data_IF_251722822416
#
_entry.id   IF_251722822416
#
_cell.length_a   1.000
_cell.length_b   1.000
_cell.length_c   1.000
_cell.angle_alpha   90.00
_cell.angle_beta   90.00
_cell.angle_gamma   90.00
#
_symmetry.space_group_name_H-M   'P 1'
#
loop_
_entity.id
_entity.type
_entity.pdbx_description
1 polymer ?
#
# COMPACT_ATOMS: atom_id res chain seq x y z
N UNK A 1 10.18 13.43 30.42
CA UNK A 1 8.99 13.01 30.13
C UNK A 1 8.69 13.27 28.31
N UNK A 2 8.19 12.35 27.41
CA UNK A 2 8.47 11.92 26.48
C UNK A 2 6.97 13.10 25.42
N UNK A 3 7.58 13.79 25.45
CA UNK A 3 6.88 14.57 24.14
C UNK A 3 6.14 13.58 23.50
N UNK A 4 4.46 14.02 22.87
CA UNK A 4 3.94 12.87 22.31
C UNK A 4 3.50 13.79 20.54
N UNK A 5 3.46 12.67 20.05
CA UNK A 5 3.69 13.37 17.99
C UNK A 5 2.54 14.23 17.62
N UNK A 6 1.84 14.48 19.00
CA UNK A 6 0.65 15.85 18.93
C UNK A 6 1.61 17.49 19.26
N UNK A 7 2.34 16.88 20.16
CA UNK A 7 3.47 18.13 20.41
C UNK A 7 4.46 18.88 19.24
N UNK A 8 4.72 17.53 18.64
CA UNK A 8 5.98 18.03 17.26
C UNK A 8 5.03 18.68 16.59
N UNK A 9 3.80 18.46 16.05
CA UNK A 9 2.78 19.29 14.92
C UNK A 9 2.44 20.52 15.51
N UNK A 10 2.64 20.72 16.55
CA UNK A 10 2.28 22.16 16.97
C UNK A 10 3.62 23.10 17.22
N UNK A 11 4.64 22.40 17.28
CA UNK A 11 5.77 23.55 17.52
C UNK A 11 6.41 23.12 15.88
N UNK A 12 6.18 22.59 14.98
CA UNK A 12 6.35 22.74 13.54
C UNK A 12 5.39 23.73 12.96
N UNK A 13 4.40 24.40 13.38
CA UNK A 13 3.54 25.58 13.25
C UNK A 13 4.29 26.83 13.77
N UNK A 14 5.39 26.90 14.22
CA UNK A 14 5.43 28.16 15.46
C UNK A 14 7.15 28.35 14.70
N UNK A 15 7.22 29.78 14.96
CA UNK A 15 8.55 30.42 14.23
C UNK A 15 9.86 29.71 14.91
N UNK A 16 10.98 29.10 14.08
CA UNK A 16 11.73 27.95 14.77
C UNK A 16 12.59 29.09 15.97
N UNK A 17 12.72 30.08 15.82
CA UNK A 17 13.17 31.25 16.87
C UNK A 17 12.63 30.91 18.11
N UNK A 18 11.29 31.53 18.39
CA UNK A 18 10.22 31.36 19.56
C UNK A 18 10.54 30.45 20.29
N UNK A 19 10.32 29.12 19.80
CA UNK A 19 11.01 27.50 20.85
C UNK A 19 11.82 27.05 20.76
N UNK A 20 13.03 27.75 20.08
CA UNK A 20 14.42 27.53 20.24
C UNK A 20 14.78 28.49 21.92
N UNK A 21 14.34 29.57 22.11
CA UNK A 21 15.21 30.42 23.27
C UNK A 21 14.39 29.12 24.57
N UNK A 22 13.02 28.58 24.16
CA UNK A 22 12.43 27.93 25.78
C UNK A 22 13.19 26.65 26.65
N UNK A 23 14.70 26.13 26.28
CA UNK A 23 14.86 25.70 27.06
C UNK A 23 15.06 24.55 27.54
N UNK A 24 13.96 23.08 26.28
CA UNK A 24 13.88 22.06 26.59
C UNK A 24 15.49 21.47 26.02
N UNK A 25 15.93 20.21 26.82
CA UNK A 25 17.10 19.54 26.06
C UNK A 25 17.47 19.64 25.21
N UNK A 26 18.11 21.08 24.38
CA UNK A 26 18.66 21.40 23.41
C UNK A 26 19.37 20.92 22.15
N UNK A 27 19.73 19.40 22.44
CA UNK A 27 20.60 18.49 21.82
C UNK A 27 19.21 17.21 21.36
N UNK A 28 18.35 17.09 22.07
CA UNK A 28 17.30 16.22 21.60
C UNK A 28 16.69 16.60 20.86
N UNK A 29 15.97 17.90 21.56
CA UNK A 29 14.44 18.34 20.69
C UNK A 29 15.11 18.92 19.61
N UNK A 30 16.13 19.40 18.79
CA UNK A 30 16.46 19.60 17.66
C UNK A 30 17.16 18.64 16.69
N UNK A 31 17.69 17.55 17.67
CA UNK A 31 17.57 15.92 16.75
C UNK A 31 15.96 15.41 16.30
N UNK A 32 15.30 15.59 17.03
CA UNK A 32 13.90 15.51 16.69
C UNK A 32 12.73 16.29 15.89
N UNK A 33 13.42 17.41 16.11
CA UNK A 33 13.22 18.54 14.90
C UNK A 33 13.65 18.55 13.75
N UNK A 34 14.86 18.18 13.29
CA UNK A 34 15.66 18.12 12.09
C UNK A 34 15.17 17.23 11.88
N UNK A 35 14.82 15.73 12.47
CA UNK A 35 14.34 14.29 11.45
C UNK A 35 12.53 14.94 10.87
N UNK A 36 12.14 15.31 12.01
CA UNK A 36 10.73 16.22 11.39
C UNK A 36 10.82 16.48 10.15
N UNK A 37 11.61 18.05 10.26
CA UNK A 37 11.10 18.60 9.17
C UNK A 37 12.35 17.72 7.67
N UNK A 38 12.95 16.89 7.84
CA UNK A 38 13.38 16.31 6.92
C UNK A 38 12.26 15.16 6.05
N UNK A 39 11.60 14.34 7.05
CA UNK A 39 10.76 13.48 7.05
C UNK A 39 9.61 14.52 5.73
N UNK A 40 9.44 16.23 6.25
CA UNK A 40 8.06 17.05 5.75
C UNK A 40 8.82 17.67 4.70
N UNK A 41 9.90 17.51 4.27
CA UNK A 41 10.39 17.95 2.89
C UNK A 41 11.08 19.66 3.45
N UNK A 42 10.99 20.13 4.52
CA UNK A 42 11.12 21.43 4.58
C UNK A 42 12.26 21.70 5.11
N UNK A 43 13.09 22.34 4.23
CA UNK A 43 14.53 22.47 3.67
C UNK A 43 14.58 23.70 4.64
N UNK A 44 14.02 24.85 4.48
CA UNK A 44 14.27 25.89 5.21
C UNK A 44 14.73 26.03 6.32
N UNK A 45 13.75 25.02 7.01
CA UNK A 45 13.69 25.02 8.47
C UNK A 45 15.29 24.02 8.95
N UNK A 46 15.36 23.44 8.00
CA UNK A 46 16.25 22.08 8.23
C UNK A 46 17.75 22.30 8.06
N UNK A 47 17.67 23.88 7.18
CA UNK A 47 19.12 25.16 7.24
C UNK A 47 19.04 25.86 8.28
N UNK A 48 18.15 26.24 8.99
CA UNK A 48 17.83 27.26 9.94
C UNK A 48 18.21 25.75 11.21
N UNK A 49 17.95 24.67 11.23
CA UNK A 49 18.35 24.32 12.61
C UNK A 49 20.11 23.87 12.60
N UNK A 50 20.16 23.73 11.35
CA UNK A 50 21.78 23.31 11.04
C UNK A 50 22.58 24.32 11.24
N UNK A 51 22.08 25.65 10.87
CA UNK A 51 22.94 27.07 11.20
C UNK A 51 23.12 27.17 12.86
N UNK A 52 21.91 27.13 13.52
CA UNK A 52 21.76 27.46 14.74
C UNK A 52 21.71 26.25 16.18
N UNK A 53 21.59 24.69 15.48
CA UNK A 53 21.73 24.18 16.79
C UNK A 53 22.92 23.14 16.20
N UNK A 54 23.89 22.80 17.44
CA UNK A 54 25.16 21.67 17.25
C UNK A 54 24.74 20.30 17.48
N UNK A 55 23.70 19.79 17.42
CA UNK A 55 22.73 18.96 17.33
C UNK A 55 23.36 18.43 15.70
N UNK A 56 23.97 16.87 16.35
CA UNK A 56 24.17 15.91 14.95
C UNK A 56 22.99 15.09 14.49
N UNK A 57 22.74 14.92 13.32
CA UNK A 57 21.80 14.10 12.15
C UNK A 57 22.04 13.20 12.83
N UNK A 58 20.31 12.69 12.43
CA UNK A 58 20.44 10.84 12.93
C UNK A 58 20.28 10.45 11.69
N UNK A 59 20.55 9.22 11.24
CA UNK A 59 20.36 8.62 10.08
C UNK A 59 18.66 8.59 9.83
N UNK A 60 18.20 8.50 10.49
CA UNK A 60 16.38 8.84 10.50
C UNK A 60 16.14 10.35 9.75
N UNK A 61 17.11 11.12 9.63
CA UNK A 61 16.73 12.27 8.99
C UNK A 61 16.63 11.97 7.25
N UNK A 62 17.61 11.49 7.14
CA UNK A 62 17.97 10.83 6.01
C UNK A 62 16.99 9.87 5.13
N UNK A 63 16.57 8.75 6.24
CA UNK A 63 15.39 7.53 5.88
C UNK A 63 14.06 7.91 5.91
N UNK A 64 13.91 9.15 6.64
CA UNK A 64 12.49 9.93 6.19
C UNK A 64 12.48 10.63 5.70
N UNK A 65 13.53 11.41 4.92
CA UNK A 65 13.33 12.43 3.90
C UNK A 65 13.09 11.30 2.57
N UNK A 66 14.18 10.44 2.56
CA UNK A 66 14.04 9.66 1.40
C UNK A 66 12.04 8.48 1.16
N UNK A 67 12.46 8.35 1.93
CA UNK A 67 11.07 7.63 2.34
C UNK A 67 9.47 8.10 2.16
N UNK A 68 9.40 9.57 2.78
CA UNK A 68 8.84 10.84 2.03
C UNK A 68 8.68 11.40 0.91
N UNK A 69 10.13 11.07 -0.01
CA UNK A 69 10.17 11.64 -1.55
C UNK A 69 10.55 12.93 -1.39
N UNK A 70 11.37 13.53 -0.50
CA UNK A 70 11.85 14.97 -0.62
C UNK A 70 13.55 15.12 -1.50
N UNK A 71 13.24 14.46 -2.20
CA UNK A 71 15.00 14.57 -2.91
C UNK A 71 15.95 15.34 -2.78
N UNK A 72 14.67 16.95 -2.67
CA UNK A 72 16.23 18.21 -2.33
C UNK A 72 16.75 17.85 -1.07
N UNK A 73 16.17 17.51 0.56
CA UNK A 73 16.74 17.25 1.53
C UNK A 73 17.50 16.42 1.50
N UNK A 74 17.08 15.09 0.65
CA UNK A 74 18.02 13.72 0.61
C UNK A 74 19.64 14.15 -0.23
N UNK A 75 19.82 15.16 -1.07
CA UNK A 75 20.99 16.17 -1.71
C UNK A 75 21.08 16.59 -0.80
N UNK A 76 20.49 17.43 -0.15
CA UNK A 76 21.47 18.66 0.55
C UNK A 76 21.84 17.95 1.98
N UNK A 77 20.83 16.73 2.79
CA UNK A 77 21.85 16.34 3.83
C UNK A 77 22.86 15.38 3.67
N UNK A 78 23.03 14.90 2.40
CA UNK A 78 24.16 14.15 1.70
C UNK A 78 25.05 14.94 2.19
N UNK A 79 25.00 16.40 1.31
CA UNK A 79 26.14 17.20 0.76
C UNK A 79 26.71 17.43 2.24
N UNK A 80 25.83 17.77 3.11
CA UNK A 80 26.52 18.42 4.91
C UNK A 80 27.03 17.67 5.56
N UNK A 81 26.56 16.33 5.38
CA UNK A 81 27.22 14.98 5.96
C UNK A 81 28.35 14.49 5.24
N UNK A 82 28.51 14.89 4.13
CA UNK A 82 29.88 15.00 3.12
C UNK A 82 31.11 15.90 3.77
N UNK A 83 30.61 16.97 3.70
CA UNK A 83 31.48 18.18 4.28
C UNK A 83 31.90 18.09 5.87
N UNK A 84 31.33 18.03 6.47
CA UNK A 84 31.44 17.33 7.86
C UNK A 84 32.84 16.64 7.54
N UNK A 85 32.73 15.53 6.49
CA UNK A 85 33.58 14.30 6.72
C UNK A 85 34.82 15.10 5.92
N UNK A 86 34.84 16.55 4.60
CA UNK A 86 35.62 17.64 4.35
C UNK A 86 36.99 17.91 5.69
N UNK A 87 36.25 18.42 6.38
CA UNK A 87 36.53 18.87 7.46
C UNK A 87 38.00 17.91 8.48
N UNK A 88 37.33 16.99 8.27
CA UNK A 88 38.94 15.99 8.83
C UNK A 88 39.58 15.61 7.67
N UNK A 89 39.52 15.75 6.09
CA UNK A 89 39.90 15.42 5.46
C UNK A 89 41.42 16.40 4.79
N UNK A 90 41.65 17.48 5.87
CA UNK A 90 42.97 18.02 5.77
C UNK A 90 44.23 17.68 6.90
N UNK A 91 43.70 16.81 7.61
CA UNK A 91 45.20 15.83 7.98
C UNK A 91 45.48 14.61 7.25
N UNK A 92 44.62 14.00 6.29
CA UNK A 92 45.34 12.56 5.83
C UNK A 92 45.12 12.79 4.09
N UNK A 93 45.96 12.57 3.70
CA UNK A 93 46.20 12.65 1.77
C UNK A 93 46.11 11.82 1.27
N UNK A 94 45.45 11.18 -0.06
CA UNK A 94 45.64 10.33 -0.76
C UNK A 94 44.28 9.37 -0.63
N UNK A 95 43.68 9.31 -1.81
CA UNK A 95 42.22 8.73 -1.75
C UNK A 95 42.33 7.92 -3.04
N UNK A 96 42.23 6.13 -2.60
CA UNK A 96 42.18 5.50 -3.16
C UNK A 96 41.85 4.31 -2.75
N UNK A 97 42.15 3.47 -1.73
CA UNK A 97 42.19 2.39 -1.51
C UNK A 97 41.70 2.18 0.24
N UNK A 98 40.74 2.73 0.86
CA UNK A 98 39.78 2.71 1.89
C UNK A 98 38.57 2.32 2.26
N UNK A 99 38.26 1.26 1.41
CA UNK A 99 36.56 0.49 1.59
C UNK A 99 36.51 -0.78 2.69
N UNK A 100 38.12 -1.18 2.98
CA UNK A 100 38.56 -2.52 3.71
C UNK A 100 38.08 -2.13 5.13
N UNK A 101 39.16 -1.33 5.40
CA UNK A 101 39.44 -1.18 6.96
C UNK A 101 38.67 0.19 7.52
N UNK A 102 37.26 0.17 8.66
CA UNK A 102 37.56 1.06 9.80
C UNK A 102 36.12 0.25 10.44
N UNK A 103 36.21 -0.72 11.70
CA UNK A 103 34.72 -1.11 12.06
C UNK A 103 34.58 0.05 12.83
N UNK A 104 34.85 0.78 13.07
CA UNK A 104 33.90 1.96 13.86
C UNK A 104 34.42 3.70 13.60
N UNK A 105 33.07 3.91 12.98
CA UNK A 105 33.45 5.89 12.63
C UNK A 105 31.68 6.05 12.75
N UNK A 106 31.21 6.84 13.81
CA UNK A 106 30.05 7.33 14.09
C UNK A 106 29.85 8.44 12.75
N UNK A 107 29.75 8.33 11.91
CA UNK A 107 29.33 9.29 10.89
C UNK A 107 28.25 8.95 10.49
N UNK A 108 27.05 9.79 10.13
CA UNK A 108 25.53 9.76 9.89
C UNK A 108 25.33 8.34 8.51
N UNK A 109 25.59 7.38 8.52
CA UNK A 109 25.33 6.84 7.60
C UNK A 109 23.87 6.25 7.02
N UNK A 110 23.52 6.69 6.39
CA UNK A 110 22.40 6.40 5.39
C UNK A 110 22.04 4.59 5.71
N UNK A 111 21.08 4.11 6.08
CA UNK A 111 20.69 2.82 5.83
C UNK A 111 19.95 2.22 4.94
N UNK A 112 20.10 0.81 4.22
CA UNK A 112 19.13 0.71 3.62
C UNK A 112 17.63 0.92 3.35
N UNK A 113 17.36 0.93 4.71
CA UNK A 113 15.76 1.64 4.91
C UNK A 113 15.31 2.89 3.97
N UNK A 114 16.76 4.05 3.51
CA UNK A 114 16.53 4.73 3.40
C UNK A 114 15.87 4.52 1.48
N UNK A 115 16.52 3.51 0.82
CA UNK A 115 16.03 3.14 -0.47
C UNK A 115 14.74 1.98 -0.12
N UNK A 116 14.87 1.50 0.61
CA UNK A 116 13.65 0.71 1.19
C UNK A 116 12.22 1.29 1.13
N UNK A 117 12.32 2.70 1.83
CA UNK A 117 11.26 2.93 2.12
C UNK A 117 10.78 3.95 0.80
N UNK A 118 12.24 4.51 0.18
CA UNK A 118 11.72 5.59 -1.05
C UNK A 118 11.15 4.43 -1.92
N UNK A 119 11.58 3.38 -1.97
CA UNK A 119 10.66 2.48 -2.87
C UNK A 119 9.30 2.25 -2.76
N UNK A 120 9.30 1.87 -1.36
CA UNK A 120 7.61 1.53 -0.55
C UNK A 120 6.65 2.32 -1.15
N UNK A 121 7.48 3.89 -1.40
CA UNK A 121 6.39 5.06 -1.39
C UNK A 121 6.32 5.28 -2.88
N UNK A 122 6.87 4.64 -4.10
CA UNK A 122 7.37 4.93 -5.16
C UNK A 122 8.01 6.27 -5.82
N UNK A 123 8.91 6.95 -4.68
CA UNK A 123 9.89 8.15 -4.95
C UNK A 123 10.95 7.84 -5.92
N UNK A 124 10.87 6.93 -7.58
CA UNK A 124 11.85 6.87 -8.35
C UNK A 124 12.68 7.74 -8.37
N UNK A 125 12.82 8.87 -8.35
CA UNK A 125 13.47 9.45 -8.41
C UNK A 125 14.68 9.68 -7.14
N UNK A 126 14.22 9.60 -6.03
CA UNK A 126 14.86 9.47 -4.81
C UNK A 126 15.89 7.84 -4.65
N UNK A 127 14.93 6.82 -5.44
CA UNK A 127 15.68 5.08 -5.57
C UNK A 127 16.87 5.41 -6.67
N UNK A 128 16.85 5.95 -7.43
CA UNK A 128 17.72 6.16 -8.58
C UNK A 128 18.82 7.23 -7.77
N UNK A 129 18.24 8.22 -7.05
CA UNK A 129 19.59 9.02 -6.50
C UNK A 129 20.74 8.56 -5.75
N UNK A 130 19.69 7.82 -4.64
CA UNK A 130 20.38 6.66 -3.65
C UNK A 130 21.27 5.78 -4.13
N UNK A 131 20.57 5.27 -5.69
CA UNK A 131 21.75 4.12 -6.02
C UNK A 131 22.87 4.70 -6.95
N UNK A 132 22.82 5.84 -6.94
CA UNK A 132 23.94 6.38 -8.04
C UNK A 132 24.61 6.82 -6.91
N UNK A 133 24.79 7.31 -5.44
CA UNK A 133 25.20 8.13 -4.55
C UNK A 133 25.78 7.66 -3.68
N UNK A 134 24.96 6.58 -3.22
CA UNK A 134 25.22 5.82 -1.98
C UNK A 134 25.91 4.76 -2.15
N UNK A 135 26.44 3.93 -1.53
CA UNK A 135 27.00 2.17 -1.68
C UNK A 135 25.99 1.14 -0.63
N UNK A 136 25.03 2.09 0.36
CA UNK A 136 24.23 0.95 0.90
C UNK A 136 23.45 -0.30 0.43
N UNK A 137 22.48 0.19 -0.58
CA UNK A 137 21.39 -0.33 -1.25
C UNK A 137 20.39 -0.45 -1.03
N UNK A 138 19.71 -1.04 -1.61
CA UNK A 138 18.57 -2.19 -0.95
C UNK A 138 18.31 -3.25 -0.24
N UNK A 139 17.52 -3.78 0.70
CA UNK A 139 17.03 -5.52 0.64
C UNK A 139 15.46 -5.83 -0.13
N UNK A 140 15.43 -6.67 0.14
CA UNK A 140 14.41 -7.77 -0.94
C UNK A 140 13.22 -6.52 -0.49
N UNK A 141 12.92 -6.08 0.94
CA UNK A 141 11.90 -5.46 0.99
C UNK A 141 11.38 -4.44 0.26
N UNK A 142 12.58 -3.48 -0.58
CA UNK A 142 12.36 -2.38 -1.74
C UNK A 142 11.18 -2.89 -2.78
N UNK A 143 11.55 -4.12 -3.45
CA UNK A 143 10.96 -4.56 -4.68
C UNK A 143 9.68 -5.07 -4.38
N UNK A 144 9.61 -5.55 -2.96
CA UNK A 144 8.23 -6.37 -2.59
C UNK A 144 7.37 -5.47 -1.74
N UNK A 145 7.83 -4.27 -0.86
CA UNK A 145 6.75 -3.52 -0.50
C UNK A 145 6.63 -2.47 -1.79
N UNK A 146 7.71 -2.19 -2.63
CA UNK A 146 7.08 -1.41 -4.22
C UNK A 146 5.80 -2.32 -4.76
N UNK A 147 5.87 -3.25 -5.26
CA UNK A 147 5.00 -4.16 -5.83
C UNK A 147 3.32 -4.15 -5.21
N UNK A 148 4.23 -4.87 -3.16
CA UNK A 148 2.54 -4.09 -3.04
C UNK A 148 1.59 -3.23 -3.14
N UNK A 149 2.78 -1.82 -3.14
CA UNK A 149 1.72 -0.75 -3.40
C UNK A 149 1.80 -0.35 -5.06
N UNK A 150 1.77 -0.93 -5.41
CA UNK A 150 1.64 -1.40 -7.06
C UNK A 150 2.65 -0.19 -8.05
N UNK A 151 3.70 0.35 -7.67
CA UNK A 151 4.74 0.91 -8.05
C UNK A 151 5.23 -0.28 -8.91
N UNK A 152 4.93 0.02 -10.20
CA UNK A 152 5.58 -0.78 -11.07
C UNK A 152 6.84 -0.29 -11.59
N UNK A 153 6.50 1.01 -12.12
CA UNK A 153 7.98 1.77 -12.69
C UNK A 153 9.44 1.37 -11.89
N UNK A 154 9.37 1.42 -9.99
CA UNK A 154 10.31 0.96 -9.22
C UNK A 154 10.29 -0.25 -9.24
N UNK A 155 9.20 -1.53 -9.45
CA UNK A 155 10.06 -2.58 -9.50
C UNK A 155 10.46 -3.01 -10.62
N UNK A 156 10.34 -2.11 -11.89
CA UNK A 156 10.90 -2.75 -12.84
C UNK A 156 12.27 -2.04 -12.82
N UNK A 157 12.91 -0.71 -12.29
CA UNK A 157 13.97 0.10 -12.16
C UNK A 157 14.85 -1.23 -11.31
N UNK A 158 14.22 -1.27 -10.09
CA UNK A 158 14.92 -2.31 -9.33
C UNK A 158 15.50 -3.67 -9.67
N UNK A 159 14.74 -4.09 -10.62
CA UNK A 159 14.87 -5.62 -11.27
C UNK A 159 16.07 -5.18 -12.44
N UNK A 160 16.17 -4.21 -13.00
CA UNK A 160 17.28 -3.96 -13.96
C UNK A 160 18.41 -3.61 -13.77
N UNK A 161 18.61 -2.71 -12.34
CA UNK A 161 19.48 -2.03 -11.90
C UNK A 161 19.89 -2.69 -10.41
N UNK A 162 19.54 -3.64 -9.34
CA UNK A 162 19.76 -4.50 -8.40
C UNK A 162 19.80 -6.00 -8.25
N UNK A 163 20.38 -6.43 -7.65
CA UNK A 163 20.43 -7.51 -7.55
C UNK A 163 19.83 -8.69 -6.05
N UNK A 164 19.70 -8.23 -5.66
CA UNK A 164 18.77 -8.47 -4.16
C UNK A 164 17.30 -9.60 -4.73
N UNK A 165 17.00 -8.70 -5.67
CA UNK A 165 15.74 -9.73 -6.30
C UNK A 165 14.27 -9.21 -5.19
N UNK A 166 13.46 -10.38 -5.31
CA UNK A 166 12.61 -10.20 -4.39
C UNK A 166 11.89 -11.27 -3.42
N UNK A 167 11.33 -11.52 -2.87
CA UNK A 167 10.61 -12.87 -2.42
C UNK A 167 9.18 -13.21 -2.89
N UNK A 168 8.46 -14.13 -2.28
CA UNK A 168 7.10 -14.57 -2.25
C UNK A 168 6.19 -13.35 -1.91
N UNK A 169 6.25 -12.54 -0.95
CA UNK A 169 5.61 -11.36 -0.72
C UNK A 169 5.54 -10.14 -1.63
N UNK A 170 6.01 -10.44 -2.58
CA UNK A 170 5.78 -9.45 -3.66
C UNK A 170 4.86 -10.11 -5.07
N UNK A 171 4.91 -10.80 -5.06
CA UNK A 171 3.51 -11.26 -5.66
C UNK A 171 2.45 -11.45 -4.58
N UNK A 172 2.28 -11.65 -3.97
CA UNK A 172 1.60 -11.96 -2.25
C UNK A 172 0.80 -10.92 -2.44
N UNK A 173 1.85 -9.47 -1.83
CA UNK A 173 1.56 -7.76 -1.83
C UNK A 173 0.62 -7.36 -3.07
N UNK A 174 1.20 -7.96 -3.90
CA UNK A 174 1.12 -7.28 -5.32
C UNK A 174 -0.73 -7.51 -5.66
N UNK A 175 -1.25 -8.74 -5.34
CA UNK A 175 -2.57 -9.49 -5.42
C UNK A 175 -3.28 -8.66 -4.30
N UNK A 176 -3.18 -8.62 -3.14
CA UNK A 176 -3.61 -8.11 -2.38
C UNK A 176 -4.25 -6.67 -2.26
N UNK A 177 -3.07 -6.14 -3.11
CA UNK A 177 -2.95 -4.32 -3.59
C UNK A 177 -3.93 -4.29 -4.97
N UNK A 178 -4.20 -5.01 -5.50
CA UNK A 178 -4.59 -5.30 -6.92
C UNK A 178 -4.20 -4.53 -8.33
N UNK A 179 -2.86 -5.05 -8.15
CA UNK A 179 -1.84 -4.64 -8.82
C UNK A 179 -1.61 -5.90 -9.93
N UNK A 180 -2.57 -5.46 -10.55
CA UNK A 180 -2.48 -6.88 -11.97
C UNK A 180 -1.13 -6.79 -12.82
N UNK A 181 -0.81 -6.15 -13.13
CA UNK A 181 0.11 -5.87 -14.46
C UNK A 181 1.71 -6.18 -12.94
N UNK A 182 1.40 -5.93 -12.07
CA UNK A 182 2.91 -6.34 -11.40
C UNK A 182 2.78 -8.01 -11.34
N UNK A 183 1.59 -8.34 -10.84
CA UNK A 183 1.50 -9.29 -10.79
C UNK A 183 2.11 -11.05 -11.74
N UNK A 184 1.43 -10.22 -13.10
CA UNK A 184 1.49 -10.81 -14.35
C UNK A 184 3.23 -10.57 -14.83
N UNK A 185 3.54 -9.34 -14.70
CA UNK A 185 5.15 -9.04 -14.82
C UNK A 185 6.05 -10.24 -14.00
N UNK A 186 6.00 -10.04 -12.40
CA UNK A 186 6.58 -11.12 -11.79
C UNK A 186 6.78 -12.02 -11.78
N UNK A 187 5.58 -12.77 -12.20
CA UNK A 187 4.86 -14.22 -12.57
C UNK A 187 6.01 -14.53 -13.86
N UNK A 188 6.09 -13.21 -14.86
CA UNK A 188 6.71 -14.38 -16.09
C UNK A 188 8.10 -13.88 -16.39
N UNK A 189 9.02 -13.02 -15.36
CA UNK A 189 10.02 -13.01 -15.26
C UNK A 189 10.95 -13.45 -14.07
N UNK A 190 10.41 -13.52 -13.28
CA UNK A 190 11.28 -14.26 -12.17
C UNK A 190 10.01 -15.66 -11.29
N UNK A 191 10.93 -16.18 -10.84
CA UNK A 191 11.08 -17.72 -10.50
C UNK A 191 10.48 -17.98 -8.47
N UNK A 192 10.18 -17.23 -8.15
CA UNK A 192 10.15 -17.17 -6.83
C UNK A 192 9.16 -17.48 -6.22
N UNK A 193 7.94 -17.22 -7.41
CA UNK A 193 6.73 -17.17 -7.16
C UNK A 193 5.55 -17.07 -6.39
N UNK A 194 4.60 -17.36 -5.47
CA UNK A 194 3.45 -16.93 -4.55
C UNK A 194 3.01 -18.05 -3.72
N UNK A 195 2.61 -17.66 -2.59
CA UNK A 195 1.93 -18.33 -1.54
C UNK A 195 0.42 -18.18 -1.50
N UNK A 196 -0.13 -19.34 -0.96
CA UNK A 196 -1.96 -19.77 -0.98
C UNK A 196 -2.33 -17.90 -0.25
N UNK A 197 -1.60 -16.78 0.40
CA UNK A 197 -1.81 -15.75 0.80
C UNK A 197 -2.47 -14.85 -0.41
N UNK A 198 -1.62 -14.95 -1.74
CA UNK A 198 -1.90 -14.33 -2.81
C UNK A 198 -3.25 -14.42 -3.17
N UNK A 199 -4.13 -15.35 -3.58
CA UNK A 199 -5.28 -15.92 -3.48
C UNK A 199 -6.39 -15.48 -2.59
N UNK A 200 -5.77 -15.32 -1.08
CA UNK A 200 -6.72 -15.13 0.23
C UNK A 200 -6.89 -13.91 0.22
N UNK A 201 -5.77 -13.23 -0.05
CA UNK A 201 -6.13 -11.80 -0.23
C UNK A 201 -6.95 -10.91 -1.04
N UNK A 202 -6.43 -11.37 -2.19
CA UNK A 202 -6.88 -11.28 -3.64
C UNK A 202 -8.53 -11.13 -3.85
N UNK A 203 -8.79 -12.96 -3.11
CA UNK A 203 -10.23 -12.79 -2.74
C UNK A 203 -11.14 -12.18 -1.74
N UNK A 204 -10.50 -11.65 -0.87
CA UNK A 204 -11.22 -10.97 0.62
C UNK A 204 -11.00 -9.25 0.11
N UNK A 205 -10.65 -9.02 -1.02
CA UNK A 205 -10.62 -7.17 -1.83
C UNK A 205 -11.27 -7.62 -3.11
N UNK A 206 -11.75 -8.65 -3.34
CA UNK A 206 -12.94 -8.23 -4.51
C UNK A 206 -11.82 -9.00 -6.34
N UNK A 207 -10.72 -8.66 -5.94
CA UNK A 207 -9.67 -8.78 -7.22
C UNK A 207 -10.04 -10.02 -8.24
N UNK A 208 -11.33 -10.20 -8.61
CA UNK A 208 -11.87 -11.30 -9.61
C UNK A 208 -10.70 -11.75 -10.96
N UNK A 209 -10.25 -10.48 -11.16
CA UNK A 209 -9.08 -10.80 -12.29
C UNK A 209 -7.44 -11.46 -12.23
N UNK A 210 -7.38 -10.71 -10.48
CA UNK A 210 -6.24 -11.51 -10.02
C UNK A 210 -6.54 -13.29 -9.33
N UNK A 211 -7.40 -13.16 -9.27
CA UNK A 211 -8.12 -14.77 -8.66
C UNK A 211 -8.16 -15.61 -9.73
N UNK A 212 -8.75 -15.10 -10.99
CA UNK A 212 -8.56 -15.61 -12.11
C UNK A 212 -7.12 -15.94 -11.92
N UNK A 213 -6.37 -14.93 -12.73
CA UNK A 213 -4.80 -15.11 -13.29
C UNK A 213 -4.06 -16.19 -11.94
N UNK A 214 -4.46 -16.10 -10.97
CA UNK A 214 -3.73 -17.24 -10.05
C UNK A 214 -4.04 -18.38 -10.04
N UNK A 215 -5.12 -18.53 -10.19
CA UNK A 215 -6.19 -19.80 -10.35
C UNK A 215 -5.71 -20.47 -11.99
N UNK A 216 -5.63 -20.09 -12.74
CA UNK A 216 -5.46 -20.19 -14.02
C UNK A 216 -3.97 -20.30 -14.46
N UNK A 217 -3.11 -19.33 -13.93
CA UNK A 217 -1.93 -19.64 -14.82
C UNK A 217 -0.90 -20.00 -13.51
N UNK A 218 -0.77 -19.45 -12.09
CA UNK A 218 -0.22 -19.79 -10.98
C UNK A 218 -0.34 -21.27 -10.47
N UNK A 219 -1.73 -21.43 -10.87
CA UNK A 219 -2.28 -22.96 -10.75
C UNK A 219 -2.26 -23.57 -9.07
N UNK A 220 -2.90 -22.33 -8.58
CA UNK A 220 -3.26 -22.28 -7.37
C UNK A 220 -4.26 -22.76 -6.96
N UNK A 221 -4.78 -23.49 -6.30
CA UNK A 221 -6.26 -24.57 -5.52
C UNK A 221 -6.95 -23.07 -5.77
N UNK A 222 -8.15 -23.19 -5.87
CA UNK A 222 -9.67 -22.52 -5.29
C UNK A 222 -9.53 -23.24 -4.15
N UNK A 223 -9.31 -21.86 -2.87
CA UNK A 223 -9.41 -23.20 -2.02
C UNK A 223 -10.43 -22.43 -1.11
N UNK A 224 -11.09 -23.20 0.09
CA UNK A 224 -12.22 -22.90 1.26
C UNK A 224 -11.49 -21.83 2.21
N UNK A 225 -10.42 -21.88 2.25
CA UNK A 225 -10.11 -19.91 3.16
C UNK A 225 -10.40 -19.01 2.14
N UNK A 226 -10.32 -19.13 0.76
CA UNK A 226 -10.61 -18.04 -0.52
C UNK A 226 -11.90 -17.84 -0.35
N UNK A 227 -12.54 -18.78 -0.44
CA UNK A 227 -14.43 -18.46 -0.50
C UNK A 227 -14.55 -17.69 0.98
N UNK A 228 -13.96 -18.35 2.23
CA UNK A 228 -14.49 -17.57 3.66
C UNK A 228 -13.93 -16.02 3.31
N UNK A 229 -13.14 -16.16 3.02
CA UNK A 229 -12.01 -14.08 2.58
C UNK A 229 -13.57 -13.62 2.14
N UNK A 230 -13.88 -14.14 0.50
CA UNK A 230 -14.84 -13.30 -0.13
C UNK A 230 -15.86 -13.66 0.47
N UNK A 231 -16.79 -14.72 0.96
CA UNK A 231 -17.69 -14.08 1.64
C UNK A 231 -18.19 -13.75 2.72
N UNK A 232 -16.67 -13.06 3.81
CA UNK A 232 -16.73 -12.07 4.81
C UNK A 232 -16.59 -10.90 4.19
N UNK A 233 -16.54 -10.46 3.20
CA UNK A 233 -16.29 -8.91 2.54
C UNK A 233 -17.28 -9.11 1.25
N UNK A 234 -18.05 -9.85 1.51
CA UNK A 234 -19.51 -9.42 0.35
C UNK A 234 -18.87 -10.17 -1.25
N UNK A 235 -17.78 -10.08 -1.48
CA UNK A 235 -17.50 -10.20 -2.67
C UNK A 235 -17.91 -11.54 -3.80
N UNK A 236 -19.41 -11.66 -4.02
CA UNK A 236 -20.36 -12.34 -4.83
C UNK A 236 -19.45 -13.30 -6.24
N UNK A 237 -19.11 -12.14 -7.09
CA UNK A 237 -18.38 -12.51 -8.19
C UNK A 237 -17.32 -13.44 -7.99
N UNK A 238 -16.21 -13.16 -6.53
CA UNK A 238 -15.19 -14.08 -6.59
C UNK A 238 -15.51 -15.48 -5.99
N UNK A 239 -16.65 -15.36 -5.01
CA UNK A 239 -17.13 -16.52 -4.71
C UNK A 239 -18.12 -17.30 -5.83
N UNK A 240 -18.59 -16.91 -6.92
CA UNK A 240 -19.22 -17.16 -8.01
C UNK A 240 -18.35 -18.24 -8.88
N UNK A 241 -16.74 -17.55 -8.68
CA UNK A 241 -15.44 -18.52 -9.70
C UNK A 241 -15.29 -19.13 -8.96
N UNK A 242 -14.82 -19.20 -7.13
CA UNK A 242 -14.20 -19.75 -6.66
C UNK A 242 -14.93 -21.27 -6.75
N UNK A 243 -16.50 -21.15 -6.18
CA UNK A 243 -17.21 -22.19 -5.91
C UNK A 243 -17.27 -22.70 -6.92
N UNK A 244 -17.53 -22.50 -8.92
CA UNK A 244 -17.64 -23.37 -9.94
C UNK A 244 -16.17 -24.16 -10.19
N UNK A 245 -14.99 -23.53 -9.42
CA UNK A 245 -13.30 -23.95 -9.89
C UNK A 245 -13.38 -24.74 -8.34
N UNK A 246 -14.40 -25.22 -7.23
CA UNK A 246 -13.64 -26.02 -5.96
C UNK A 246 -13.62 -27.37 -6.38
N UNK A 247 -13.20 -27.94 -6.06
CA UNK A 247 -13.11 -29.20 -5.88
C UNK A 247 -13.49 -29.94 -4.57
N UNK A 248 -13.45 -29.72 -3.22
CA UNK A 248 -14.08 -29.92 -1.90
C UNK A 248 -15.55 -29.31 -1.88
N UNK A 249 -16.12 -29.81 -2.13
CA UNK A 249 -17.62 -29.17 -2.27
C UNK A 249 -18.09 -29.85 -0.92
N UNK A 250 -18.11 -28.73 0.33
CA UNK A 250 -19.44 -28.82 1.10
C UNK A 250 -19.10 -27.79 2.01
N UNK A 251 -19.02 -26.49 2.34
CA UNK A 251 -18.60 -25.61 3.72
C UNK A 251 -20.30 -25.02 4.07
N UNK A 252 -20.34 -24.89 5.49
CA UNK A 252 -21.17 -23.98 6.01
C UNK A 252 -20.93 -23.00 6.60
N UNK A 253 -19.50 -22.84 6.68
CA UNK A 253 -18.98 -21.49 7.07
C UNK A 253 -18.64 -20.61 6.62
N UNK A 254 -18.37 -20.70 4.93
CA UNK A 254 -18.92 -18.81 4.15
C UNK A 254 -20.10 -18.56 4.49
N UNK A 255 -21.56 -19.32 4.42
CA UNK A 255 -22.61 -19.42 4.73
C UNK A 255 -22.97 -18.24 6.45
N UNK A 256 -22.24 -18.85 7.40
CA UNK A 256 -21.91 -18.61 8.36
C UNK A 256 -21.05 -17.39 8.69
N UNK A 257 -20.32 -16.87 7.68
CA UNK A 257 -19.73 -15.99 8.16
C UNK A 257 -20.00 -14.79 6.91
N UNK A 258 -20.57 -14.59 5.46
CA UNK A 258 -21.45 -13.88 5.12
C UNK A 258 -22.49 -13.30 5.86
N UNK A 259 -23.35 -14.09 6.66
CA UNK A 259 -24.93 -13.78 7.68
C UNK A 259 -24.13 -13.48 8.47
N UNK A 260 -23.35 -13.55 9.22
CA UNK A 260 -22.49 -12.88 10.41
C UNK A 260 -22.31 -11.05 9.98
N UNK A 261 -21.83 -10.68 8.50
CA UNK A 261 -21.14 -9.75 7.95
C UNK A 261 -22.16 -8.98 7.62
N UNK A 262 -23.77 -9.56 7.11
CA UNK A 262 -24.83 -8.92 6.35
C UNK A 262 -24.67 -8.91 5.23
N UNK A 263 -23.75 -9.98 4.92
CA UNK A 263 -23.65 -10.15 2.96
C UNK A 263 -24.84 -11.42 2.64
N UNK A 264 -26.46 -10.85 2.39
CA UNK A 264 -27.15 -11.47 1.97
C UNK A 264 -27.22 -11.99 1.00
N UNK A 265 -26.74 -11.43 0.21
CA UNK A 265 -26.45 -12.03 -1.67
C UNK A 265 -25.61 -12.86 -2.01
N UNK A 266 -24.80 -13.01 -1.00
CA UNK A 266 -23.15 -13.77 -0.99
C UNK A 266 -24.44 -15.42 -0.30
N UNK A 267 -25.30 -15.50 0.42
CA UNK A 267 -25.87 -16.30 1.25
C UNK A 267 -27.23 -16.94 0.40
N UNK A 268 -27.64 -15.70 -0.45
CA UNK A 268 -28.50 -16.15 -1.01
C UNK A 268 -28.22 -16.86 -2.44
N UNK A 269 -26.79 -16.94 -2.64
CA UNK A 269 -26.15 -17.22 -4.14
C UNK A 269 -25.70 -19.05 -3.02
N UNK A 270 -25.32 -18.86 -1.78
CA UNK A 270 -24.48 -20.62 -1.16
C UNK A 270 -25.87 -21.27 -1.33
N UNK A 271 -26.99 -20.56 -0.35
CA UNK A 271 -28.10 -21.82 -0.29
C UNK A 271 -28.56 -21.90 -1.30
N UNK A 272 -28.57 -21.36 -2.68
CA UNK A 272 -29.15 -22.42 -3.79
C UNK A 272 -28.66 -23.60 -4.22
N UNK A 273 -27.14 -23.77 -3.45
CA UNK A 273 -26.59 -25.39 -3.66
C UNK A 273 -27.14 -26.11 -2.73
N UNK A 274 -27.86 -27.65 -2.36
CA UNK A 274 -28.83 -28.11 -1.95
C UNK A 274 -27.70 -28.70 -0.52
N UNK A 275 -26.38 -28.70 -1.11
CA UNK A 275 -25.60 -29.66 0.02
C UNK A 275 -25.05 -28.66 0.82
N UNK A 276 -25.18 -27.46 0.15
CA UNK A 276 -24.50 -26.07 1.43
C UNK A 276 -26.03 -25.79 2.46
N UNK A 277 -26.98 -26.01 2.24
CA UNK A 277 -27.91 -25.97 3.13
C UNK A 277 -28.34 -27.09 3.93
N UNK A 278 -28.06 -28.20 3.18
CA UNK A 278 -27.72 -29.64 4.06
C UNK A 278 -26.82 -29.16 5.49
N UNK A 279 -25.66 -28.99 5.07
CA UNK A 279 -24.47 -28.78 6.09
C UNK A 279 -25.14 -27.69 7.11
N UNK A 280 -25.64 -26.80 6.81
CA UNK A 280 -26.04 -25.75 7.74
C UNK A 280 -26.91 -26.04 8.34
N UNK A 281 -28.40 -27.21 7.78
CA UNK A 281 -29.38 -27.59 8.85
C UNK A 281 -28.18 -28.58 9.86
N UNK A 282 -27.46 -29.22 9.19
CA UNK A 282 -26.50 -30.51 10.05
C UNK A 282 -26.07 -29.97 11.65
N UNK A 283 -25.55 -28.60 11.36
CA UNK A 283 -25.16 -27.85 12.77
C UNK A 283 -25.74 -27.25 13.42
N UNK A 284 -27.18 -27.04 13.03
CA UNK A 284 -28.15 -26.58 13.86
C UNK A 284 -28.89 -27.68 14.78
N UNK A 285 -28.22 -28.35 15.04
CA UNK A 285 -29.02 -29.50 16.04
C UNK A 285 -27.84 -29.72 16.96
N UNK A 286 -26.67 -29.48 16.93
CA UNK A 286 -25.79 -29.00 18.20
C UNK A 286 -26.30 -27.46 18.87
N UNK A 287 -26.79 -26.88 18.78
CA UNK A 287 -27.05 -25.60 19.54
C UNK A 287 -28.35 -25.72 20.31
N UNK A 288 -29.36 -26.40 19.93
CA UNK A 288 -30.38 -26.58 20.41
C UNK A 288 -30.71 -27.15 22.20
N UNK A 289 -29.90 -27.22 22.88
CA UNK A 289 -29.55 -28.04 24.16
C UNK A 289 -29.64 -27.23 25.32
N UNK A 290 -30.11 -25.58 25.00
CA UNK A 290 -30.06 -24.72 26.22
C UNK A 290 -30.95 -23.25 26.13
N UNK A 291 -32.75 -23.68 26.49
CA UNK A 291 -33.99 -23.23 26.70
C UNK A 291 -34.76 -24.18 27.11
N UNK A 292 -35.44 -24.52 28.16
CA UNK A 292 -36.81 -24.51 28.82
C UNK A 292 -36.72 -23.64 30.04
N UNK A 293 -38.03 -23.50 30.01
CA UNK A 293 -39.04 -23.46 31.14
C UNK A 293 -39.09 -21.72 31.52
N UNK A 294 -40.59 -21.77 31.00
CA UNK A 294 -41.77 -21.34 31.97
C UNK A 294 -42.97 -20.89 31.38
N UNK A 295 -43.66 -21.75 31.28
CA UNK A 295 -45.63 -20.67 30.95
C UNK A 295 -45.83 -20.61 32.20
N UNK A 296 -46.65 -19.84 32.41
CA UNK A 296 -48.17 -19.18 32.99
C UNK A 296 -47.75 -18.50 34.51
N UNK A 297 -48.77 -17.33 34.45
CA UNK A 297 -50.09 -17.38 35.09
C UNK A 297 -50.65 -16.41 34.60
N UNK A 298 -52.28 -16.24 34.94
CA UNK A 298 -53.14 -14.92 34.93
C UNK A 298 -53.62 -15.64 36.43
N UNK A 299 -54.47 -13.85 37.02
CA UNK A 299 -55.24 -13.14 37.34
C UNK A 299 -54.80 -12.42 38.05
N UNK A 300 -55.90 -10.98 38.34
CA UNK A 300 -56.94 -10.64 39.24
C UNK A 300 -57.34 -8.78 38.54
N UNK A 301 -58.57 -9.05 38.59
CA UNK A 301 -59.40 -8.08 38.55
C UNK A 301 -58.99 -7.25 40.35
N UNK A 302 -59.65 -5.54 40.11
CA UNK A 302 -60.56 -4.30 39.79
C UNK A 302 -60.40 -3.26 40.60
N UNK A 303 -61.02 -2.43 40.16
CA UNK A 303 -61.03 -1.22 40.74
C UNK A 303 -60.59 -0.32 39.61
N UNK A 304 -61.45 0.94 38.72
CA UNK A 304 -62.41 2.02 39.78
C UNK A 304 -63.30 2.94 38.59
N UNK A 305 -64.39 3.13 39.52
CA UNK A 305 -65.60 3.73 38.42
C UNK A 305 -65.64 5.04 39.32
N UNK A 306 -64.97 5.86 39.47
CA UNK A 306 -64.96 7.46 39.83
C UNK A 306 -64.60 8.78 39.12
N UNK A 307 -63.79 8.16 37.52
CA UNK A 307 -63.17 9.63 37.09
C UNK A 307 -63.28 9.76 35.37
N UNK A 308 -64.51 9.21 35.17
CA UNK A 308 -65.05 9.14 33.74
C UNK A 308 -65.75 10.01 33.29
N UNK A 309 -65.06 11.68 33.38
CA UNK A 309 -65.72 12.75 32.64
C UNK A 309 -65.09 13.93 32.98
N UNK A 310 -63.92 13.89 33.47
CA UNK A 310 -62.54 14.70 33.56
C UNK A 310 -61.28 14.34 32.59
N UNK A 311 -61.37 12.78 32.59
CA UNK A 311 -60.79 12.31 31.99
C UNK A 311 -60.29 12.05 30.32
N UNK A 312 -62.09 12.44 29.47
CA UNK A 312 -62.00 11.95 28.41
C UNK A 312 -61.43 13.24 27.84
N UNK A 313 -61.24 14.50 27.74
CA UNK A 313 -60.30 15.56 27.08
C UNK A 313 -59.25 15.92 27.11
N UNK A 314 -58.55 15.98 28.50
CA UNK A 314 -57.56 15.41 28.91
C UNK A 314 -56.28 14.52 28.48
N UNK A 315 -57.54 13.53 28.53
CA UNK A 315 -56.62 12.40 27.63
C UNK A 315 -57.02 12.14 26.21
N UNK A 316 -57.63 13.25 25.67
CA UNK A 316 -57.89 13.11 24.36
C UNK A 316 -56.73 14.13 23.92
N UNK A 317 -56.71 15.46 24.46
CA UNK A 317 -55.57 15.79 24.25
C UNK A 317 -54.20 15.89 24.23
N UNK A 318 -54.16 14.84 25.62
CA UNK A 318 -52.72 14.02 26.03
C UNK A 318 -52.25 13.16 24.45
N UNK A 319 -53.32 11.95 23.76
CA UNK A 319 -53.58 11.70 22.75
C UNK A 319 -53.08 12.17 21.44
N UNK A 320 -53.61 13.83 21.48
CA UNK A 320 -53.48 14.06 20.21
C UNK A 320 -52.03 14.86 19.80
N UNK A 321 -51.64 15.21 21.26
CA UNK A 321 -50.07 15.83 21.32
C UNK A 321 -49.26 14.47 21.40
N UNK A 322 -49.75 13.60 21.39
CA UNK A 322 -48.43 12.28 21.35
C UNK A 322 -49.04 12.01 19.96
N UNK A 323 -50.24 11.84 18.68
CA UNK A 323 -49.98 11.71 17.54
C UNK A 323 -49.58 12.56 16.89
N UNK A 324 -49.97 13.93 16.95
CA UNK A 324 -49.23 15.07 16.40
C UNK A 324 -47.67 15.31 16.56
N UNK A 325 -46.95 14.58 17.55
CA UNK A 325 -45.79 14.90 17.53
C UNK A 325 -45.00 13.50 17.05
N UNK A 326 -45.77 12.27 16.99
CA UNK A 326 -45.11 11.01 16.05
C UNK A 326 -45.24 11.89 15.24
N UNK A 327 -46.74 12.14 14.13
CA UNK A 327 -46.75 12.31 12.78
C UNK A 327 -45.34 13.76 12.54
N UNK A 328 -45.27 14.80 13.71
CA UNK A 328 -44.01 15.88 13.29
C UNK A 328 -42.84 14.51 13.06
N UNK A 329 -42.67 14.06 14.11
CA UNK A 329 -41.26 13.48 14.30
C UNK A 329 -41.05 12.51 12.53
N UNK A 330 -42.26 11.64 12.49
CA UNK A 330 -41.74 11.28 10.67
C UNK A 330 -41.62 12.17 9.98
N UNK A 331 -42.36 12.70 9.72
CA UNK A 331 -42.01 14.10 8.76
C UNK A 331 -40.77 14.77 8.95
N UNK A 332 -40.38 15.18 9.35
CA UNK A 332 -38.98 15.72 9.78
C UNK A 332 -37.82 15.13 10.29
N UNK A 333 -38.24 13.74 10.79
CA UNK A 333 -36.79 12.34 10.61
C UNK A 333 -36.72 12.12 9.17
N UNK A 334 -37.98 12.12 7.85
CA UNK A 334 -37.57 11.85 6.57
C UNK A 334 -37.14 13.24 5.90
N UNK A 335 -37.12 14.35 6.28
CA UNK A 335 -36.75 15.40 5.60
C UNK A 335 -35.15 15.42 6.37
N UNK A 336 -35.15 15.45 7.68
CA UNK A 336 -33.49 15.28 7.93
C UNK A 336 -32.85 14.29 7.41
N UNK A 337 -33.39 12.83 7.26
CA UNK A 337 -32.67 11.50 6.41
C UNK A 337 -32.83 12.29 5.03
N UNK A 338 -33.31 12.84 4.25
CA UNK A 338 -33.43 12.95 2.42
C UNK A 338 -32.23 14.21 2.87
N UNK A 339 -32.02 15.27 3.38
CA UNK A 339 -30.87 16.30 3.39
C UNK A 339 -29.71 15.48 3.71
N UNK A 340 -29.67 14.48 4.97
CA UNK A 340 -28.47 13.87 4.98
C UNK A 340 -27.95 12.96 3.81
N UNK A 341 -28.82 12.25 3.35
CA UNK A 341 -28.30 11.65 1.90
C UNK A 341 -28.05 12.35 0.83
N UNK A 342 -28.79 13.59 0.92
CA UNK A 342 -28.45 14.40 -0.48
C UNK A 342 -26.56 15.05 -0.39
N UNK A 343 -26.55 15.64 1.15
CA UNK A 343 -25.23 15.85 1.71
C UNK A 343 -23.57 14.96 1.43
N UNK A 344 -24.34 13.49 1.95
CA UNK A 344 -23.54 12.03 1.39
C UNK A 344 -23.45 12.21 -0.11
N UNK A 345 -24.37 11.97 -0.53
CA UNK A 345 -24.14 12.16 -2.07
C UNK A 345 -23.18 12.72 -2.72
N UNK A 346 -23.77 14.79 -2.49
CA UNK A 346 -22.48 15.17 -3.21
C UNK A 346 -21.03 15.09 -2.37
N UNK A 347 -20.76 15.03 -1.03
CA UNK A 347 -19.40 14.34 -1.06
C UNK A 347 -19.10 13.57 -1.66
N UNK A 348 -20.05 12.66 -2.09
CA UNK A 348 -19.30 11.27 -2.69
C UNK A 348 -18.59 11.92 -3.99
N UNK A 349 -19.81 12.81 -4.68
CA UNK A 349 -19.56 13.43 -6.14
C UNK A 349 -18.38 13.77 -6.16
N UNK A 350 -18.25 14.77 -5.36
CA UNK A 350 -16.96 16.06 -5.11
C UNK A 350 -15.43 14.76 -4.91
N UNK A 351 -15.72 13.66 -4.23
CA UNK A 351 -15.06 13.04 -3.88
C UNK A 351 -13.95 12.29 -5.17
N UNK A 352 -15.34 11.98 -5.65
CA UNK A 352 -15.14 11.15 -6.83
C UNK A 352 -13.95 11.76 -8.09
N UNK A 353 -14.73 13.30 -8.06
CA UNK A 353 -13.98 14.33 -8.98
C UNK A 353 -12.67 14.03 -8.70
N UNK A 354 -12.39 14.55 -7.22
CA UNK A 354 -10.99 14.78 -6.68
C UNK A 354 -9.93 13.42 -6.96
N UNK A 355 -10.32 12.10 -6.89
CA UNK A 355 -9.95 10.89 -7.18
C UNK A 355 -9.56 10.78 -8.95
N UNK A 356 -10.95 11.17 -9.61
CA UNK A 356 -10.65 11.66 -11.14
C UNK A 356 -9.93 12.18 -11.74
N UNK A 357 -9.84 13.73 -10.99
CA UNK A 357 -8.73 14.15 -11.39
C UNK A 357 -6.97 14.24 -10.71
N UNK A 358 -6.67 13.44 -9.71
CA UNK A 358 -5.64 12.57 -8.85
C UNK A 358 -4.57 11.85 -9.88
N UNK A 359 -5.97 10.64 -10.33
CA UNK A 359 -5.91 9.98 -11.19
C UNK A 359 -4.71 10.07 -12.74
N UNK A 360 -6.08 11.35 -13.00
CA UNK A 360 -5.43 11.97 -14.52
C UNK A 360 -4.62 13.15 -14.21
N UNK A 361 -3.86 13.19 -13.04
CA UNK A 361 -2.59 14.23 -12.81
C UNK A 361 -1.62 13.17 -12.25
N UNK A 362 -2.04 11.95 -12.04
CA UNK A 362 -0.89 10.89 -11.94
C UNK A 362 -0.46 10.23 -13.59
N UNK A 363 -1.58 9.86 -14.05
CA UNK A 363 -0.98 9.33 -15.64
C UNK A 363 -0.09 10.17 -15.92
N UNK A 364 -0.35 11.29 -16.31
CA UNK A 364 0.13 12.28 -16.59
C UNK A 364 1.94 12.94 -16.62
N UNK A 365 2.03 12.72 -14.73
CA UNK A 365 3.65 12.76 -13.94
C UNK A 365 4.17 11.38 -14.85
N UNK A 366 3.51 10.20 -14.14
CA UNK A 366 3.71 8.93 -14.62
C UNK A 366 4.43 9.10 -16.32
N UNK A 367 3.77 9.25 -16.38
CA UNK A 367 3.91 9.29 -18.27
C UNK A 367 5.30 10.37 -18.79
N UNK A 368 4.99 11.40 -17.97
CA UNK A 368 6.31 12.45 -18.57
C UNK A 368 7.47 11.85 -17.47
N UNK A 369 7.16 11.34 -16.70
CA UNK A 369 8.18 10.44 -16.11
C UNK A 369 9.11 9.21 -16.60
N UNK A 370 8.12 8.65 -17.39
CA UNK A 370 8.06 7.54 -18.15
C UNK A 370 8.94 7.51 -19.07
N UNK A 371 8.69 8.95 -19.92
CA UNK A 371 9.54 9.52 -21.01
C UNK A 371 11.01 9.72 -20.80
N UNK A 372 11.08 10.52 -19.84
CA UNK A 372 12.23 11.51 -19.31
C UNK A 372 13.14 10.04 -18.95
N UNK A 373 12.79 9.14 -18.28
CA UNK A 373 13.64 7.84 -18.34
C UNK A 373 13.75 6.97 -18.95
N UNK A 374 13.14 7.00 -20.21
CA UNK A 374 13.49 5.92 -21.44
C UNK A 374 13.99 7.32 -22.03
N UNK A 375 13.86 8.31 -22.20
CA UNK A 375 15.15 9.07 -22.59
C UNK A 375 16.60 8.98 -21.92
N UNK A 376 16.82 9.26 -20.88
CA UNK A 376 17.77 8.71 -19.86
C UNK A 376 18.53 7.31 -20.38
N UNK A 377 18.32 6.62 -20.15
CA UNK A 377 18.46 5.13 -20.61
C UNK A 377 18.71 4.73 -21.61
N UNK A 378 18.16 5.41 -22.43
CA UNK A 378 18.41 5.29 -24.26
C UNK A 378 19.98 6.11 -24.21
N UNK A 379 20.27 7.32 -23.46
CA UNK A 379 21.61 7.92 -23.29
C UNK A 379 22.54 7.65 -22.99
N UNK A 380 22.51 6.39 -21.68
CA UNK A 380 22.91 5.67 -21.21
C UNK A 380 23.39 4.31 -21.68
N UNK A 381 22.42 3.92 -22.88
CA UNK A 381 22.82 2.49 -23.15
C UNK A 381 23.50 2.56 -24.50
N UNK A 382 23.01 4.04 -25.17
CA UNK A 382 23.98 4.20 -26.22
C UNK A 382 25.41 4.63 -25.65
N UNK A 383 25.68 5.12 -24.55
CA UNK A 383 27.66 5.12 -23.81
C UNK A 383 28.13 3.68 -23.63
N UNK A 384 27.50 2.83 -23.61
CA UNK A 384 27.95 1.55 -23.55
C UNK A 384 28.37 0.83 -25.15
N UNK A 385 29.72 0.26 -25.29
CA UNK A 385 29.70 -0.33 -25.96
C UNK A 385 28.62 -1.96 -26.60
N UNK A 386 28.89 -1.81 -27.55
CA UNK A 386 28.39 -2.99 -28.50
C UNK A 386 28.66 -4.43 -28.12
N UNK A 387 28.86 -5.40 -27.72
CA UNK A 387 29.47 -6.63 -27.63
C UNK A 387 30.16 -7.35 -29.42
N UNK A 388 28.91 -7.09 -29.91
CA UNK A 388 29.04 -7.42 -31.30
C UNK A 388 30.07 -7.11 -32.26
N UNK A 389 29.77 -5.86 -32.27
CA UNK A 389 30.32 -4.74 -33.17
C UNK A 389 31.13 -3.76 -32.60
N UNK A 390 31.81 -3.71 -31.25
CA UNK A 390 32.94 -3.38 -30.54
C UNK A 390 32.78 -1.59 -30.23
N UNK A 391 31.37 -1.49 -31.76
CA UNK A 391 31.44 0.49 -31.46
C UNK A 391 29.88 0.69 -30.83
N UNK A 392 29.55 2.26 -30.77
CA UNK A 392 28.50 2.73 -29.98
C UNK A 392 27.37 1.86 -30.30
N UNK A 393 26.29 1.74 -29.02
CA UNK A 393 25.12 0.81 -29.33
C UNK A 393 24.20 1.82 -30.21
N UNK A 394 23.67 1.20 -31.47
CA UNK A 394 22.58 2.10 -32.60
C UNK A 394 21.70 1.58 -32.20
N UNK A 395 20.20 2.36 -32.13
CA UNK A 395 19.14 1.49 -31.74
C UNK A 395 18.81 0.25 -30.60
N UNK A 396 19.29 0.34 -29.66
CA UNK A 396 19.18 -0.47 -29.09
C UNK A 396 18.38 -1.07 -28.26
N UNK A 397 18.42 -2.99 -28.50
CA UNK A 397 17.38 -3.47 -28.12
C UNK A 397 17.90 -3.98 -26.55
N UNK A 398 17.41 -4.30 -25.47
CA UNK A 398 17.60 -4.61 -24.14
C UNK A 398 16.81 -6.14 -24.69
N UNK A 399 17.37 -7.35 -23.99
CA UNK A 399 17.31 -8.53 -23.86
C UNK A 399 16.55 -9.20 -23.04
N UNK A 400 15.66 -9.83 -22.55
CA UNK A 400 15.20 -10.40 -21.33
C UNK A 400 16.46 -10.79 -20.18
N UNK A 401 17.25 -10.97 -20.76
CA UNK A 401 18.44 -11.45 -19.64
C UNK A 401 19.26 -10.28 -19.44
N UNK A 402 18.55 -9.02 -19.62
CA UNK A 402 18.91 -7.39 -19.54
C UNK A 402 20.28 -7.04 -20.15
N UNK A 403 21.30 -7.74 -21.00
CA UNK A 403 22.03 -7.31 -22.01
C UNK A 403 21.67 -6.47 -23.07
N UNK A 404 22.09 -5.25 -23.37
CA UNK A 404 21.51 -4.88 -24.11
C UNK A 404 22.50 -4.86 -25.41
N UNK A 405 22.02 -4.66 -27.03
CA UNK A 405 22.92 -4.50 -28.16
C UNK A 405 22.56 -3.99 -29.17
N UNK A 406 23.23 -3.47 -30.08
CA UNK A 406 22.46 -2.99 -31.55
C UNK A 406 21.25 -3.90 -32.01
N UNK A 407 20.00 -3.08 -32.39
CA UNK A 407 19.00 -4.26 -32.94
C UNK A 407 19.38 -4.58 -34.16
N UNK A 408 20.39 -4.13 -35.12
CA UNK A 408 21.03 -4.60 -36.29
C UNK A 408 21.89 -5.79 -35.90
N UNK A 409 22.34 -5.77 -34.75
CA UNK A 409 23.78 -6.50 -34.21
C UNK A 409 23.06 -7.88 -33.87
N UNK A 410 22.28 -7.76 -33.29
CA UNK A 410 21.26 -8.68 -32.61
C UNK A 410 20.45 -9.31 -33.33
N UNK A 411 20.00 -9.07 -34.58
CA UNK A 411 18.77 -9.49 -35.40
C UNK A 411 19.84 -10.50 -36.67
N UNK A 412 21.23 -9.61 -36.97
CA UNK A 412 22.17 -10.48 -37.74
C UNK A 412 22.96 -11.93 -36.98
N UNK A 413 23.05 -11.53 -35.29
CA UNK A 413 23.37 -12.64 -34.68
C UNK A 413 22.58 -13.98 -34.54
N UNK A 414 20.89 -14.00 -34.44
CA UNK A 414 20.04 -14.21 -34.61
C UNK A 414 19.99 -14.91 -35.63
N UNK A 415 20.15 -14.31 -36.80
CA UNK A 415 19.73 -14.91 -38.50
C UNK A 415 21.10 -15.77 -38.93
N UNK A 416 22.54 -15.69 -38.20
CA UNK A 416 23.48 -16.84 -37.81
C UNK A 416 23.11 -18.19 -37.30
N UNK A 417 22.15 -18.21 -37.13
CA UNK A 417 21.34 -19.61 -36.30
C UNK A 417 22.23 -19.75 -34.88
N UNK A 418 22.19 -18.70 -34.07
CA UNK A 418 22.43 -18.31 -32.55
C UNK A 418 21.11 -18.00 -31.96
N UNK A 419 20.50 -19.06 -31.07
CA UNK A 419 19.33 -18.50 -30.51
C UNK A 419 19.95 -18.01 -28.56
N UNK A 420 21.05 -17.48 -27.81
CA UNK A 420 21.78 -17.32 -27.11
C UNK A 420 22.36 -16.30 -27.13
N UNK A 421 22.11 -15.41 -26.05
CA UNK A 421 22.61 -14.35 -25.32
C UNK A 421 23.83 -14.60 -25.78
N UNK A 422 24.86 -13.53 -26.32
CA UNK A 422 26.45 -13.24 -26.87
C UNK A 422 26.82 -13.32 -25.08
N UNK A 423 26.74 -12.50 -24.16
CA UNK A 423 27.09 -12.32 -22.96
C UNK A 423 26.52 -13.68 -21.86
N UNK A 424 25.70 -13.83 -21.92
CA UNK A 424 25.39 -14.87 -20.39
C UNK A 424 24.61 -15.68 -21.48
N UNK A 425 24.73 -16.26 -22.05
CA UNK A 425 24.48 -17.88 -23.01
C UNK A 425 23.14 -17.86 -22.79
N UNK A 426 21.81 -17.30 -22.10
CA UNK A 426 20.66 -17.66 -22.39
C UNK A 426 19.68 -17.32 -23.16
N UNK A 427 18.95 -18.09 -23.06
CA UNK A 427 17.89 -18.09 -24.57
C UNK A 427 17.13 -16.42 -24.77
N UNK A 428 17.28 -16.60 -26.03
CA UNK A 428 16.78 -14.99 -26.35
C UNK A 428 15.96 -15.46 -27.34
N UNK A 429 14.87 -16.55 -26.56
CA UNK A 429 13.62 -16.24 -27.11
C UNK A 429 12.39 -15.82 -26.16
#
# INVERSE_FOLDING_TARGET
>A
MSASSSDESEYACREPVTWHHQKHDPSDFCKRMMNYYASHGNLSRLRWLHDNCDAKYSTEAMDGAATNGHLEVVKWLHNVLSVDSAAMRNSVGTFSELWSLDGDNSTAKCTTAAMDGAAMNGHLNVVKWLHKNRPEGCTTSAMDEAARNGHFSVVLWLHCNRKEGCTTAAIDGAASGGHQQVVEWLHQTRSEGCTHDAMINAASKGFLDIVKYLHVNLGQAASNAAIIAAARTGHLSVVQYLDENHSERCMADPIAVARANGHDEVVDFLLEHEECRRALEAGRFMDRAEESDTTKKVSKLSEDAVVAAAESRDDLEARLRVEVEASIRVEEEARIRAEVEAAIRAEQEEAMLRAKIRAEIQDEVEDKMRAEIRAELLAQKKSQPCTICFGRIDDPITTLCCHTFCAGCLAKWRSGGHELCPICRSSLN
#
